data_IF_001418856609
#
_entry.id   IF_001418856609
#
_cell.length_a   1.000
_cell.length_b   1.000
_cell.length_c   1.000
_cell.angle_alpha   90.00
_cell.angle_beta   90.00
_cell.angle_gamma   90.00
#
_symmetry.space_group_name_H-M   'P 1'
#
loop_
_entity.id
_entity.type
_entity.pdbx_description
1 polymer ?
#
# COMPACT_ATOMS: atom_id res chain seq x y z
N UNK A 1 1.05 -0.20 -9.62
CA UNK A 1 1.31 -0.04 -8.12
C UNK A 1 1.62 1.76 -7.81
N UNK A 2 0.43 1.75 -6.86
CA UNK A 2 0.71 3.45 -5.96
C UNK A 2 2.05 3.80 -5.52
N UNK A 3 2.60 4.52 -5.59
CA UNK A 3 3.65 5.25 -4.92
C UNK A 3 4.32 6.55 -4.02
N UNK A 4 4.66 6.94 -3.32
CA UNK A 4 5.06 8.05 -2.94
C UNK A 4 6.68 8.12 -3.22
N UNK A 5 6.32 9.52 -3.83
CA UNK A 5 7.47 10.25 -4.54
C UNK A 5 7.95 11.45 -3.49
N UNK A 6 9.12 11.97 -3.84
CA UNK A 6 9.44 12.82 -3.14
C UNK A 6 10.21 14.02 -4.28
N UNK A 7 9.69 15.10 -4.63
CA UNK A 7 10.12 16.17 -5.73
C UNK A 7 11.28 17.42 -4.69
N UNK A 8 12.38 17.35 -5.30
CA UNK A 8 13.49 18.34 -4.61
C UNK A 8 13.21 19.50 -5.83
N UNK A 9 12.96 20.50 -4.95
CA UNK A 9 12.47 21.76 -6.41
C UNK A 9 13.72 22.38 -6.88
N UNK A 10 14.86 22.39 -6.05
CA UNK A 10 15.96 23.03 -6.75
C UNK A 10 16.30 22.23 -7.72
N UNK A 11 16.42 21.12 -8.03
CA UNK A 11 17.14 20.05 -8.91
C UNK A 11 15.84 19.55 -10.00
N UNK A 12 14.50 20.06 -9.70
CA UNK A 12 13.56 19.17 -10.64
C UNK A 12 13.65 17.34 -10.53
N UNK A 13 14.52 17.11 -9.62
CA UNK A 13 14.69 15.64 -9.32
C UNK A 13 13.48 15.34 -8.70
N UNK A 14 12.79 13.82 -9.51
CA UNK A 14 12.23 13.11 -8.76
C UNK A 14 12.40 11.93 -8.08
N UNK A 15 12.11 11.17 -7.04
CA UNK A 15 12.69 9.88 -6.61
C UNK A 15 11.52 9.06 -5.93
N UNK A 16 11.12 8.27 -6.15
CA UNK A 16 10.08 7.15 -5.20
C UNK A 16 10.85 7.14 -4.02
N UNK A 17 10.24 6.79 -2.71
CA UNK A 17 10.40 7.01 -1.62
C UNK A 17 9.43 5.85 -0.68
N UNK A 18 8.86 5.61 -1.43
CA UNK A 18 7.97 4.22 -0.69
C UNK A 18 6.91 4.05 -1.94
N UNK A 19 7.06 2.35 -2.33
CA UNK A 19 5.80 2.06 -3.08
C UNK A 19 5.05 0.63 -2.28
N UNK A 20 4.06 0.55 -3.05
CA UNK A 20 2.96 -1.14 -2.30
C UNK A 20 4.16 -2.06 -3.24
N UNK A 21 3.95 -3.39 -2.72
CA UNK A 21 4.45 -4.02 -2.78
C UNK A 21 4.28 -4.97 -4.11
N UNK A 22 5.04 -5.01 -5.35
CA UNK A 22 4.62 -5.40 -6.55
C UNK A 22 3.80 -7.33 -6.55
N UNK A 23 4.57 -7.68 -5.55
CA UNK A 23 4.11 -9.46 -5.15
C UNK A 23 2.52 -9.01 -4.83
N UNK A 24 1.93 -8.09 -4.25
CA UNK A 24 0.38 -8.33 -3.92
C UNK A 24 -0.01 -7.20 -4.69
N UNK A 25 0.19 -6.50 -5.68
CA UNK A 25 -0.46 -5.47 -6.43
C UNK A 25 0.30 -4.89 -7.23
N UNK A 26 0.56 -6.20 -8.37
CA UNK A 26 1.26 -5.75 -9.16
C UNK A 26 0.05 -7.24 -10.57
N UNK A 27 -0.45 -6.47 -11.36
CA UNK A 27 -1.61 -7.95 -12.28
C UNK A 27 -0.56 -9.28 -12.36
N UNK A 28 1.22 -9.10 -12.53
CA UNK A 28 1.53 -10.23 -12.46
C UNK A 28 2.25 -10.32 -11.14
N UNK A 29 1.82 -10.18 -10.42
CA UNK A 29 2.06 -10.25 -8.79
C UNK A 29 2.03 -12.18 -8.41
N UNK A 30 3.01 -12.59 -7.68
CA UNK A 30 2.83 -13.68 -7.65
C UNK A 30 1.82 -14.48 -6.48
N UNK A 31 1.38 -13.06 -5.37
CA UNK A 31 -0.06 -13.31 -4.71
C UNK A 31 -0.63 -12.09 -4.63
N UNK A 32 -1.03 -11.87 -5.83
CA UNK A 32 -2.08 -10.47 -6.51
C UNK A 32 -2.94 -10.47 -5.39
N UNK A 33 -3.05 -9.14 -5.53
CA UNK A 33 -4.36 -9.22 -4.14
C UNK A 33 -5.36 -8.02 -5.18
N UNK A 34 -5.24 -6.76 -5.53
CA UNK A 34 -5.79 -5.74 -6.20
C UNK A 34 -4.91 -4.95 -7.15
N UNK A 35 -5.20 -4.39 -8.26
CA UNK A 35 -4.86 -3.17 -8.79
C UNK A 35 -5.14 -1.70 -8.40
N UNK A 36 -6.37 -1.68 -7.46
CA UNK A 36 -6.85 -0.55 -6.55
C UNK A 36 -5.97 -0.49 -5.14
N UNK A 37 -5.08 -0.07 -4.95
CA UNK A 37 -4.56 0.45 -3.92
C UNK A 37 -4.33 2.09 -4.02
N UNK A 38 -4.17 2.48 -2.86
CA UNK A 38 -3.34 3.93 -2.75
C UNK A 38 -2.69 4.12 -1.56
N UNK A 39 -2.10 5.15 -1.58
CA UNK A 39 -1.71 6.47 -0.56
C UNK A 39 -1.55 7.04 -0.14
N UNK A 40 -2.26 7.61 0.72
CA UNK A 40 -3.15 9.15 0.71
C UNK A 40 -2.97 9.59 2.40
N UNK A 41 -3.32 10.98 2.53
CA UNK A 41 -3.37 11.38 4.02
C UNK A 41 -2.09 11.83 4.22
N UNK A 42 -0.50 11.79 3.60
CA UNK A 42 0.42 12.05 3.95
C UNK A 42 0.88 13.59 4.59
N UNK A 43 1.68 13.51 6.15
CA UNK A 43 1.60 14.67 6.58
C UNK A 43 3.18 14.76 7.38
N UNK A 44 3.53 15.58 7.33
CA UNK A 44 4.34 15.85 8.02
C UNK A 44 4.59 16.03 9.37
N UNK A 45 5.09 14.77 9.86
CA UNK A 45 5.04 14.85 12.00
C UNK A 45 5.99 14.91 12.68
N UNK A 46 7.18 15.38 12.13
CA UNK A 46 8.35 15.40 12.60
C UNK A 46 8.37 16.33 13.88
N UNK A 47 7.81 17.51 13.87
CA UNK A 47 7.74 18.35 15.02
C UNK A 47 7.33 17.79 16.38
N UNK A 48 6.48 16.60 15.92
CA UNK A 48 5.26 16.44 17.04
C UNK A 48 6.07 14.80 17.44
N UNK A 49 7.02 13.82 17.05
CA UNK A 49 8.16 12.76 17.56
C UNK A 49 9.09 12.73 17.62
N UNK A 50 9.85 13.84 16.50
CA UNK A 50 10.92 14.05 16.65
C UNK A 50 11.80 14.39 18.36
N UNK A 51 12.44 13.49 18.54
CA UNK A 51 13.26 14.04 20.06
C UNK A 51 14.47 15.02 19.88
N UNK A 52 15.16 16.06 20.55
CA UNK A 52 15.90 16.74 20.77
C UNK A 52 17.22 15.91 20.16
N UNK A 53 17.74 16.70 19.28
CA UNK A 53 19.12 16.07 18.69
C UNK A 53 18.78 15.36 17.46
N UNK A 54 17.19 14.72 16.93
CA UNK A 54 17.01 13.80 16.08
C UNK A 54 16.87 14.58 14.58
N UNK A 55 17.51 14.22 13.76
CA UNK A 55 17.55 15.45 11.96
C UNK A 55 17.09 14.36 11.13
N UNK A 56 16.45 13.13 11.89
CA UNK A 56 15.31 12.32 10.62
C UNK A 56 13.88 13.21 10.41
N UNK A 57 13.51 12.79 9.57
CA UNK A 57 12.15 13.58 9.06
C UNK A 57 11.16 12.65 8.93
N UNK A 58 9.77 12.52 9.89
CA UNK A 58 8.88 11.72 10.13
C UNK A 58 7.24 11.94 9.40
N UNK A 59 6.94 11.14 8.13
CA UNK A 59 5.59 11.42 7.72
C UNK A 59 4.81 10.83 8.37
N UNK A 60 3.58 10.71 8.72
CA UNK A 60 2.28 9.78 8.88
C UNK A 60 1.12 9.68 7.72
N UNK A 61 0.70 8.66 6.80
CA UNK A 61 0.15 8.71 6.03
C UNK A 61 -0.86 7.29 6.36
N UNK A 62 -1.96 6.97 5.02
CA UNK A 62 -2.15 5.75 5.62
C UNK A 62 -1.87 5.20 3.99
N UNK A 63 -2.26 3.92 3.79
CA UNK A 63 -2.19 3.01 2.57
C UNK A 63 -3.71 2.54 2.84
N UNK A 64 -4.61 2.48 1.58
CA UNK A 64 -5.94 2.18 1.65
C UNK A 64 -6.00 0.91 0.22
N UNK A 65 -6.56 -0.46 0.41
CA UNK A 65 -7.06 -1.09 -0.05
C UNK A 65 -8.21 -1.15 -0.57
N UNK A 66 -8.65 -0.90 -2.11
CA UNK A 66 -10.18 -1.03 -2.68
C UNK A 66 -10.61 -1.99 -2.87
N UNK A 67 -11.62 -2.73 -3.43
CA UNK A 67 -11.88 -3.66 -4.23
C UNK A 67 -11.45 -5.16 -3.96
N UNK A 68 -11.59 -5.48 -2.75
CA UNK A 68 -10.74 -6.50 -2.67
C UNK A 68 -11.94 -7.28 -2.63
N UNK A 69 -13.27 -6.99 -3.45
CA UNK A 69 -13.95 -7.69 -4.12
C UNK A 69 -13.97 -9.19 -4.25
N UNK A 70 -12.85 -9.75 -4.84
CA UNK A 70 -12.21 -11.24 -5.03
C UNK A 70 -12.13 -12.13 -4.37
N UNK A 71 -12.81 -12.03 -2.66
CA UNK A 71 -12.65 -12.50 -1.89
C UNK A 71 -13.73 -13.94 -2.38
N UNK A 72 -15.03 -13.48 -3.04
CA UNK A 72 -15.94 -14.21 -3.72
C UNK A 72 -15.62 -15.12 -4.96
N UNK A 73 -14.70 -14.16 -5.84
CA UNK A 73 -14.17 -14.79 -7.16
C UNK A 73 -13.42 -15.57 -7.45
N UNK A 74 -12.71 -16.65 -7.25
CA UNK A 74 -11.80 -17.58 -8.01
C UNK A 74 -10.94 -17.46 -9.12
N UNK A 75 -11.55 -16.22 -9.90
CA UNK A 75 -11.71 -16.24 -11.13
C UNK A 75 -10.32 -15.11 -11.26
N UNK A 76 -9.14 -15.72 -11.95
CA UNK A 76 -8.02 -14.79 -12.15
C UNK A 76 -8.05 -13.78 -13.50
N UNK A 77 -9.18 -13.89 -13.77
CA UNK A 77 -9.68 -12.29 -14.42
C UNK A 77 -10.51 -11.38 -14.05
N UNK A 78 -10.50 -11.47 -12.85
CA UNK A 78 -11.56 -10.28 -12.34
C UNK A 78 -10.60 -9.58 -11.00
N UNK A 79 -10.29 -7.96 -11.76
CA UNK A 79 -9.65 -7.26 -11.02
C UNK A 79 -10.29 -7.04 -9.97
N UNK A 80 -9.50 -7.51 -8.78
CA UNK A 80 -9.92 -7.37 -7.36
C UNK A 80 -10.11 -8.73 -6.81
N UNK A 81 -9.55 -9.82 -7.63
CA UNK A 81 -10.24 -11.31 -7.25
C UNK A 81 -9.19 -12.00 -6.57
N UNK A 82 -9.19 -12.57 -5.12
CA UNK A 82 -8.80 -13.09 -4.27
C UNK A 82 -7.86 -14.53 -5.26
N UNK A 83 -6.33 -14.39 -5.22
CA UNK A 83 -5.65 -15.29 -5.53
C UNK A 83 -6.46 -16.83 -5.24
N UNK A 84 -6.13 -17.60 -6.63
CA UNK A 84 -5.79 -18.94 -6.55
C UNK A 84 -5.46 -19.74 -5.18
N UNK A 85 -3.98 -18.67 -4.82
CA UNK A 85 -2.73 -19.21 -3.91
C UNK A 85 -3.62 -19.38 -2.78
N UNK A 86 -4.53 -18.28 -2.36
CA UNK A 86 -5.05 -18.43 -0.97
C UNK A 86 -5.51 -19.57 -0.39
N UNK A 87 -5.21 -20.71 0.34
CA UNK A 87 -5.78 -22.25 0.14
C UNK A 87 -6.66 -22.11 1.43
N UNK A 88 -6.57 -21.03 2.43
CA UNK A 88 -8.06 -20.89 3.03
C UNK A 88 -9.00 -20.11 3.40
N UNK A 89 -9.08 -19.69 1.67
CA UNK A 89 -10.59 -18.64 0.96
C UNK A 89 -11.05 -20.15 0.72
N UNK A 90 -10.23 -20.95 -0.20
CA UNK A 90 -11.47 -22.22 -0.74
C UNK A 90 -12.20 -22.74 0.43
N UNK A 91 -12.06 -23.36 1.57
CA UNK A 91 -12.91 -23.99 2.22
C UNK A 91 -14.16 -23.31 2.67
N UNK A 92 -14.32 -21.91 2.25
CA UNK A 92 -15.40 -21.16 2.89
C UNK A 92 -16.64 -21.63 1.66
N UNK A 93 -17.62 -21.36 1.94
CA UNK A 93 -18.32 -21.89 1.06
C UNK A 93 -19.18 -20.13 0.80
N UNK A 94 -19.98 -20.42 -0.30
CA UNK A 94 -20.57 -18.79 -1.55
C UNK A 94 -21.00 -18.02 -0.46
N UNK A 95 -22.03 -18.27 0.50
CA UNK A 95 -22.57 -17.27 1.57
C UNK A 95 -21.42 -16.56 2.51
N UNK A 96 -20.18 -17.10 3.06
CA UNK A 96 -19.36 -16.83 3.74
C UNK A 96 -18.49 -15.89 3.14
N UNK A 97 -17.83 -16.22 1.73
CA UNK A 97 -17.57 -15.38 0.80
C UNK A 97 -17.85 -13.94 0.47
N UNK A 98 -19.24 -14.27 0.18
CA UNK A 98 -19.99 -13.29 0.41
C UNK A 98 -20.00 -12.14 1.48
N UNK A 99 -20.31 -12.65 2.10
CA UNK A 99 -19.99 -11.94 3.83
C UNK A 99 -18.73 -11.18 3.56
N UNK A 100 -17.79 -12.42 3.59
CA UNK A 100 -16.14 -11.77 3.42
C UNK A 100 -16.23 -10.59 2.69
N UNK A 101 -16.62 -10.60 1.05
CA UNK A 101 -16.46 -9.77 0.08
C UNK A 101 -16.81 -8.90 0.70
N UNK A 102 -18.13 -8.22 1.60
CA UNK A 102 -19.05 -7.33 1.58
C UNK A 102 -18.09 -6.49 2.88
N UNK A 103 -17.54 -7.14 3.89
CA UNK A 103 -16.64 -7.07 4.99
C UNK A 103 -15.13 -6.63 4.47
N UNK A 104 -14.95 -6.72 3.26
CA UNK A 104 -13.12 -6.41 2.86
C UNK A 104 -13.04 -5.53 2.22
N UNK A 105 -14.24 -4.81 1.43
CA UNK A 105 -13.92 -3.85 0.37
C UNK A 105 -13.21 -2.72 0.33
N UNK A 106 -12.93 -2.53 2.10
CA UNK A 106 -12.16 -1.27 1.72
C UNK A 106 -11.12 -1.81 3.26
N UNK A 107 -10.03 -1.85 2.75
CA UNK A 107 -8.52 -2.17 3.69
C UNK A 107 -7.98 -1.08 3.92
N UNK A 108 -7.38 -0.77 4.96
CA UNK A 108 -6.25 0.02 5.44
C UNK A 108 -5.71 0.22 6.53
N UNK A 109 -4.42 0.70 6.78
CA UNK A 109 -3.41 0.85 7.40
C UNK A 109 -2.45 2.00 7.62
N UNK A 110 -2.26 2.53 8.67
CA UNK A 110 -1.46 3.60 9.36
C UNK A 110 -0.24 3.26 9.64
N UNK A 111 0.62 4.33 8.89
CA UNK A 111 2.36 3.99 8.98
C UNK A 111 2.98 5.03 9.28
N UNK A 112 3.79 5.00 9.70
CA UNK A 112 5.12 5.89 9.83
C UNK A 112 6.12 5.57 9.43
N UNK A 113 6.38 6.74 7.95
CA UNK A 113 7.69 6.72 7.03
C UNK A 113 8.85 7.77 8.15
N UNK A 114 10.10 7.19 7.93
CA UNK A 114 11.09 7.69 8.71
C UNK A 114 12.40 8.32 7.45
N UNK A 115 12.49 9.29 7.26
CA UNK A 115 13.36 9.82 5.65
C UNK A 115 14.83 10.21 7.15
N UNK A 116 15.73 9.21 6.89
CA UNK A 116 16.97 9.37 8.09
C UNK A 116 17.72 10.53 6.48
N UNK A 117 17.97 10.54 5.87
CA UNK A 117 18.77 11.27 4.99
C UNK A 117 18.56 11.83 3.89
N UNK A 118 18.22 12.76 3.53
CA UNK A 118 17.49 13.10 2.05
C UNK A 118 18.34 13.61 1.11
N UNK A 119 19.48 14.14 1.34
CA UNK A 119 21.07 13.74 0.71
C UNK A 119 21.04 12.26 0.15
N UNK A 120 20.99 11.42 0.52
CA UNK A 120 21.07 9.96 -0.01
C UNK A 120 19.82 9.70 -0.96
N UNK A 121 18.44 10.01 -0.47
CA UNK A 121 17.12 9.83 -0.91
C UNK A 121 17.65 10.08 -2.75
N UNK A 122 18.24 11.72 -2.64
CA UNK A 122 18.39 12.13 -4.23
C UNK A 122 19.47 12.67 -4.75
N UNK A 123 20.63 11.50 -3.99
CA UNK A 123 21.76 11.25 -4.89
C UNK A 123 22.44 10.42 -5.38
N UNK A 124 21.10 9.18 -5.00
CA UNK A 124 21.54 7.60 -5.63
C UNK A 124 21.18 7.35 -7.37
#
# INVERSE_FOLDING_TARGET
VSRIVAYQISTGKLVTIAEFDKQYFSATGSNFMTLDEESSGIIDVTHLIAREGDTNTYFFFNAQVHTYSGVATVDPGVKGGIQPSRPDLKVYGQATKDALNKATVEGGQYYTMVVKDWNKIFNN
#
